data_IF_868907663762
#
_entry.id   IF_868907663762
#
_cell.length_a   1.000
_cell.length_b   1.000
_cell.length_c   1.000
_cell.angle_alpha   90.00
_cell.angle_beta   90.00
_cell.angle_gamma   90.00
#
_symmetry.space_group_name_H-M   'P 1'
#
loop_
_entity.id
_entity.type
_entity.pdbx_description
1 polymer ?
#
# COMPACT_ATOMS: atom_id res chain seq x y z
N UNK A 1 -21.70 28.86 1.21
CA UNK A 1 -22.79 26.81 1.90
C UNK A 1 -21.99 26.17 2.81
N UNK A 2 -22.91 25.51 3.67
CA UNK A 2 -22.34 25.52 5.28
C UNK A 2 -21.72 23.77 4.11
N UNK A 3 -20.10 23.76 4.51
CA UNK A 3 -19.86 22.27 4.14
C UNK A 3 -19.75 20.73 5.32
N UNK A 4 -20.80 21.24 6.30
CA UNK A 4 -21.51 19.93 7.23
C UNK A 4 -23.04 20.04 6.77
N UNK A 5 -23.36 20.36 5.89
CA UNK A 5 -24.63 20.54 5.28
C UNK A 5 -25.01 19.00 4.77
N UNK A 6 -25.94 18.28 4.87
CA UNK A 6 -26.36 16.99 4.17
C UNK A 6 -27.93 17.22 3.74
N UNK A 7 -28.35 16.82 2.26
CA UNK A 7 -29.50 16.85 1.95
C UNK A 7 -29.51 15.74 1.47
N UNK A 8 -31.36 14.91 1.46
CA UNK A 8 -31.45 14.33 0.51
C UNK A 8 -32.69 14.97 0.02
N UNK A 9 -33.26 13.75 -1.56
CA UNK A 9 -34.67 14.31 -2.55
C UNK A 9 -35.71 13.34 -1.70
N UNK A 10 -37.22 13.97 -2.26
CA UNK A 10 -37.86 13.28 -1.75
C UNK A 10 -37.48 11.41 -2.64
N UNK A 11 -38.38 10.38 -2.18
CA UNK A 11 -38.66 9.24 -2.44
C UNK A 11 -39.06 9.47 -3.98
N UNK A 12 -38.54 8.31 -4.81
CA UNK A 12 -39.18 8.75 -6.33
C UNK A 12 -38.25 9.87 -7.21
N UNK A 13 -38.20 11.21 -6.38
CA UNK A 13 -38.54 12.15 -6.86
C UNK A 13 -36.78 13.11 -6.72
N UNK A 14 -35.71 12.54 -7.78
CA UNK A 14 -34.42 13.11 -7.53
C UNK A 14 -34.10 14.82 -7.94
N UNK A 15 -34.84 15.25 -8.21
CA UNK A 15 -34.92 16.59 -8.48
C UNK A 15 -35.71 17.95 -7.15
N UNK A 16 -36.86 17.06 -6.24
CA UNK A 16 -37.36 17.34 -5.07
C UNK A 16 -36.04 17.50 -3.93
N UNK A 17 -35.22 18.18 -3.10
CA UNK A 17 -34.56 18.64 -2.14
C UNK A 17 -35.68 19.35 -1.22
N UNK A 18 -36.25 20.37 -1.42
CA UNK A 18 -36.89 21.58 -0.15
C UNK A 18 -38.12 20.45 0.64
N UNK A 19 -37.61 20.22 1.41
CA UNK A 19 -38.52 19.89 2.86
C UNK A 19 -39.88 19.76 2.74
N UNK A 20 -40.70 19.35 2.62
CA UNK A 20 -42.01 19.54 2.92
C UNK A 20 -42.86 18.80 3.95
N UNK A 21 -44.46 19.25 4.23
CA UNK A 21 -44.71 18.09 5.63
C UNK A 21 -45.39 16.90 4.61
N UNK A 22 -45.71 16.91 3.08
CA UNK A 22 -45.92 15.80 2.85
C UNK A 22 -45.11 15.02 1.77
N UNK A 23 -43.33 15.78 1.94
CA UNK A 23 -42.48 14.88 1.23
C UNK A 23 -41.72 14.51 2.23
N UNK A 24 -40.66 13.51 1.73
CA UNK A 24 -39.66 12.85 2.43
C UNK A 24 -38.46 13.62 1.87
N UNK A 25 -38.33 14.40 1.48
CA UNK A 25 -37.22 15.32 1.19
C UNK A 25 -36.46 15.87 2.93
N UNK A 26 -35.41 16.00 2.80
CA UNK A 26 -35.07 16.28 4.37
C UNK A 26 -33.45 16.70 4.23
N UNK A 27 -33.14 17.69 5.78
CA UNK A 27 -31.59 17.86 5.35
C UNK A 27 -31.15 17.67 7.02
N UNK A 28 -29.99 17.40 6.80
CA UNK A 28 -28.68 17.15 8.35
C UNK A 28 -27.93 18.36 8.18
N UNK A 29 -27.60 18.70 9.31
CA UNK A 29 -26.35 19.11 10.08
C UNK A 29 -25.29 18.32 10.50
N UNK A 30 -23.99 18.12 10.35
CA UNK A 30 -23.28 17.09 11.07
C UNK A 30 -22.53 18.55 12.27
N UNK A 31 -22.01 17.40 13.39
CA UNK A 31 -21.91 18.17 14.57
C UNK A 31 -20.46 18.57 15.23
N UNK A 32 -19.67 17.61 14.67
CA UNK A 32 -17.81 17.53 14.44
C UNK A 32 -17.47 17.62 13.18
N UNK A 33 -16.04 17.96 12.81
CA UNK A 33 -15.79 18.26 11.69
C UNK A 33 -15.67 20.08 11.38
N UNK A 34 -14.96 20.28 10.68
CA UNK A 34 -15.27 21.62 9.47
C UNK A 34 -15.73 20.81 8.20
N UNK A 35 -15.51 20.11 7.43
CA UNK A 35 -15.99 19.44 5.97
C UNK A 35 -16.20 18.04 6.21
N UNK A 36 -17.52 17.77 5.39
CA UNK A 36 -17.38 16.14 4.77
C UNK A 36 -16.50 16.05 3.85
N UNK A 37 -16.29 14.82 4.08
CA UNK A 37 -14.53 13.98 2.84
C UNK A 37 -15.26 13.52 2.12
N UNK A 38 -16.16 12.58 2.71
CA UNK A 38 -16.56 11.72 1.44
C UNK A 38 -18.01 10.84 2.48
N UNK A 39 -18.18 10.05 1.29
CA UNK A 39 -19.82 9.44 2.28
C UNK A 39 -19.14 7.70 1.41
N UNK A 40 -19.37 6.66 1.81
CA UNK A 40 -19.69 5.27 1.19
C UNK A 40 -20.40 4.64 1.86
N UNK A 41 -21.32 3.88 0.93
CA UNK A 41 -22.62 2.86 1.48
C UNK A 41 -21.87 1.80 1.48
N UNK A 42 -22.41 0.94 3.11
CA UNK A 42 -21.77 -0.34 3.45
C UNK A 42 -23.27 -0.98 3.24
N UNK A 43 -23.72 -2.34 3.97
CA UNK A 43 -25.17 -3.03 3.61
C UNK A 43 -26.20 -2.22 4.01
N UNK A 44 -26.12 -1.73 5.13
CA UNK A 44 -27.44 -1.68 6.10
C UNK A 44 -27.08 0.06 6.36
N UNK A 45 -26.61 0.35 6.02
CA UNK A 45 -25.74 2.46 6.44
C UNK A 45 -25.31 2.79 5.22
N UNK A 46 -25.41 3.92 5.17
CA UNK A 46 -23.74 4.82 4.60
C UNK A 46 -23.19 5.35 5.72
N UNK A 47 -21.78 4.73 5.65
CA UNK A 47 -21.33 5.92 6.67
C UNK A 47 -20.34 7.44 5.81
N UNK A 48 -20.38 8.55 6.68
CA UNK A 48 -20.03 9.60 6.08
C UNK A 48 -19.23 10.02 7.25
N UNK A 49 -17.99 9.97 6.38
CA UNK A 49 -16.80 10.53 7.25
C UNK A 49 -16.41 11.82 6.91
N UNK A 50 -15.78 12.84 8.11
CA UNK A 50 -15.56 14.31 7.99
C UNK A 50 -14.11 14.31 8.19
N UNK A 51 -13.49 15.43 8.10
CA UNK A 51 -12.03 15.89 8.53
C UNK A 51 -11.78 15.02 10.13
N UNK A 52 -12.90 14.88 10.49
CA UNK A 52 -12.38 14.56 12.10
C UNK A 52 -13.24 13.35 12.68
N UNK A 53 -14.31 12.97 12.20
CA UNK A 53 -15.38 11.97 12.90
C UNK A 53 -15.92 11.11 12.02
N UNK A 54 -17.25 10.44 12.31
CA UNK A 54 -17.55 8.89 11.53
C UNK A 54 -18.95 8.98 11.64
N UNK A 55 -19.63 9.11 11.24
CA UNK A 55 -21.10 9.06 11.17
C UNK A 55 -21.79 8.02 10.57
N UNK A 56 -22.87 7.37 11.37
CA UNK A 56 -23.58 6.36 10.52
C UNK A 56 -24.78 6.92 10.17
N UNK A 57 -25.44 6.89 8.37
CA UNK A 57 -26.75 7.45 8.48
C UNK A 57 -27.46 6.17 7.85
N UNK A 58 -28.67 5.90 8.88
CA UNK A 58 -29.60 4.79 8.18
C UNK A 58 -30.96 5.14 8.23
N UNK A 59 -31.79 4.63 7.11
CA UNK A 59 -32.95 4.65 7.09
C UNK A 59 -34.06 4.32 7.92
N UNK A 60 -34.77 5.06 8.88
CA UNK A 60 -35.74 4.66 9.79
C UNK A 60 -37.12 4.88 9.72
N UNK A 61 -37.82 5.64 8.39
CA UNK A 61 -39.42 5.62 8.11
C UNK A 61 -39.61 7.31 8.47
N UNK A 62 -40.71 7.23 8.79
CA UNK A 62 -41.44 8.46 8.77
C UNK A 62 -41.97 8.67 10.05
N UNK A 63 -41.51 10.07 11.09
CA UNK A 63 -41.85 10.70 10.35
C UNK A 63 -39.92 11.58 10.50
N UNK A 64 -39.62 11.01 10.21
CA UNK A 64 -37.47 11.38 10.50
C UNK A 64 -37.46 9.76 9.72
N UNK A 65 -37.08 10.31 8.13
CA UNK A 65 -36.52 9.49 6.95
C UNK A 65 -35.59 8.62 7.27
N UNK A 66 -34.59 9.33 8.04
CA UNK A 66 -32.98 8.80 8.18
C UNK A 66 -32.91 9.26 9.38
N UNK A 67 -32.48 8.31 10.07
CA UNK A 67 -31.44 8.44 11.54
C UNK A 67 -29.77 8.78 11.54
N UNK A 68 -29.09 9.67 11.92
CA UNK A 68 -27.54 10.26 12.45
C UNK A 68 -27.22 9.84 13.31
N UNK A 69 -26.36 8.94 13.48
CA UNK A 69 -25.51 8.88 14.74
C UNK A 69 -23.86 9.35 14.58
N UNK A 70 -23.52 9.93 15.46
CA UNK A 70 -22.03 10.14 15.07
C UNK A 70 -21.21 8.13 15.74
N UNK A 71 -20.31 7.52 15.04
CA UNK A 71 -20.17 6.35 15.42
C UNK A 71 -18.46 6.63 15.70
N UNK A 72 -17.57 7.33 15.24
CA UNK A 72 -15.88 7.69 15.91
C UNK A 72 -16.08 9.12 15.97
N UNK A 73 -14.94 9.59 16.87
CA UNK A 73 -13.95 11.06 17.10
C UNK A 73 -12.93 10.77 16.60
N UNK A 74 -12.27 11.95 15.93
CA UNK A 74 -10.80 11.29 15.72
C UNK A 74 -10.50 10.38 14.74
N UNK A 75 -11.13 10.45 14.04
CA UNK A 75 -11.14 9.35 12.67
C UNK A 75 -11.27 9.44 11.23
N UNK A 76 -11.28 10.97 11.05
CA UNK A 76 -11.46 11.34 9.96
C UNK A 76 -10.74 10.81 8.74
N UNK A 77 -11.45 11.28 7.35
CA UNK A 77 -10.56 10.94 5.87
C UNK A 77 -10.20 11.56 5.74
N UNK A 78 -8.58 10.90 4.51
CA UNK A 78 -7.51 12.25 4.11
C UNK A 78 -8.15 13.02 2.86
N UNK A 79 -8.96 11.91 2.25
CA UNK A 79 -9.74 12.19 1.06
C UNK A 79 -11.04 11.46 0.66
N UNK A 80 -11.77 11.86 0.06
CA UNK A 80 -12.77 11.53 -0.72
C UNK A 80 -13.04 9.99 -1.30
N UNK A 81 -11.78 9.58 -1.74
CA UNK A 81 -11.96 8.27 -2.31
C UNK A 81 -10.79 7.34 -1.94
N UNK A 82 -10.23 7.60 -0.34
CA UNK A 82 -9.19 7.18 0.32
C UNK A 82 -10.26 6.19 1.12
N UNK A 83 -11.09 6.18 1.17
CA UNK A 83 -12.42 5.06 1.82
C UNK A 83 -13.25 3.78 0.72
N UNK A 84 -13.13 2.42 1.44
CA UNK A 84 -13.74 1.75 0.61
C UNK A 84 -14.63 0.98 1.47
N UNK A 85 -15.73 0.04 1.06
CA UNK A 85 -16.35 -0.98 1.89
C UNK A 85 -16.10 -2.33 1.29
N UNK A 86 -15.53 -2.97 2.05
CA UNK A 86 -15.12 -4.60 1.98
C UNK A 86 -15.67 -5.34 3.14
N UNK A 87 -15.96 -6.44 2.91
CA UNK A 87 -16.14 -7.63 4.01
C UNK A 87 -16.82 -7.32 5.41
N UNK A 88 -17.99 -6.16 5.16
CA UNK A 88 -18.86 -5.67 5.97
C UNK A 88 -18.14 -4.77 7.01
N UNK A 89 -17.38 -4.18 6.68
CA UNK A 89 -16.25 -3.22 7.07
C UNK A 89 -16.08 -2.33 5.90
N UNK A 90 -15.97 -0.67 6.65
CA UNK A 90 -15.61 0.48 6.07
C UNK A 90 -14.22 0.76 6.18
N UNK A 91 -13.10 0.72 5.64
CA UNK A 91 -11.90 0.93 6.29
C UNK A 91 -11.51 1.71 4.91
N UNK A 92 -10.73 2.95 5.87
CA UNK A 92 -9.88 4.34 4.95
C UNK A 92 -9.52 4.68 6.11
N UNK A 93 -8.39 5.70 5.20
CA UNK A 93 -6.95 6.09 5.48
C UNK A 93 -7.29 7.54 6.29
N UNK A 94 -7.01 7.80 7.42
CA UNK A 94 -6.73 9.08 8.33
C UNK A 94 -6.20 9.71 7.61
N UNK A 95 -6.88 11.03 7.95
CA UNK A 95 -6.15 12.74 8.15
C UNK A 95 -5.15 13.11 9.11
N UNK A 96 -5.31 12.29 9.97
CA UNK A 96 -4.26 12.53 10.80
C UNK A 96 -3.04 11.29 11.13
N UNK A 97 -3.31 10.70 10.03
CA UNK A 97 -2.55 9.60 10.30
C UNK A 97 -3.39 8.52 10.65
N UNK A 98 -2.48 7.24 9.86
CA UNK A 98 -3.08 6.09 10.70
C UNK A 98 -3.92 5.59 9.80
N UNK A 99 -4.43 3.86 9.42
CA UNK A 99 -5.96 3.22 8.97
C UNK A 99 -6.60 3.20 10.13
N UNK A 100 -7.51 3.51 9.51
CA UNK A 100 -9.17 2.96 10.39
C UNK A 100 -10.05 2.01 9.94
N UNK A 101 -11.24 1.47 10.84
CA UNK A 101 -12.09 0.87 10.18
C UNK A 101 -13.29 0.45 11.01
N UNK A 102 -14.60 1.09 10.61
CA UNK A 102 -15.85 0.53 10.95
C UNK A 102 -16.45 -0.85 10.30
N UNK A 103 -17.06 -1.49 11.46
CA UNK A 103 -17.88 -2.81 11.46
C UNK A 103 -18.29 -2.63 11.94
N UNK A 104 -19.11 -1.84 13.04
CA UNK A 104 -20.16 -1.30 13.91
C UNK A 104 -19.49 -0.66 14.77
N UNK A 105 -18.13 -0.25 15.25
CA UNK A 105 -17.07 0.57 16.11
C UNK A 105 -16.26 0.63 15.18
N UNK A 106 -16.11 2.40 15.09
CA UNK A 106 -14.57 2.73 14.65
C UNK A 106 -13.19 2.36 15.50
N UNK A 107 -12.41 1.40 14.43
CA UNK A 107 -10.89 0.68 15.24
C UNK A 107 -10.14 1.33 14.39
N UNK A 108 -8.54 1.57 14.67
CA UNK A 108 -7.80 1.74 14.48
C UNK A 108 -7.28 -0.04 13.35
N UNK A 109 -6.33 0.03 12.93
CA UNK A 109 -5.81 -1.18 11.75
C UNK A 109 -4.59 -1.47 12.25
N UNK A 110 -4.35 -2.11 12.64
CA UNK A 110 -3.02 -2.86 13.06
C UNK A 110 -1.35 -2.63 12.05
N UNK A 111 -1.22 -1.39 12.23
CA UNK A 111 -0.32 -1.73 10.79
C UNK A 111 1.55 -1.57 11.29
N UNK A 112 2.10 -2.35 10.72
CA UNK A 112 3.71 -2.38 10.06
C UNK A 112 4.07 -1.04 9.64
N UNK A 113 3.42 -0.96 8.84
CA UNK A 113 3.86 0.79 8.13
C UNK A 113 3.25 1.47 8.18
N UNK A 114 3.17 2.14 8.87
CA UNK A 114 2.63 3.12 9.56
C UNK A 114 3.44 4.66 9.40
N UNK A 115 4.83 4.08 10.33
CA UNK A 115 5.86 4.69 10.20
C UNK A 115 6.64 5.45 8.84
N UNK A 116 6.73 4.51 8.10
CA UNK A 116 7.06 4.41 6.70
C UNK A 116 6.30 5.61 5.81
N UNK A 117 4.54 5.05 6.03
CA UNK A 117 3.32 5.94 5.25
C UNK A 117 2.90 7.54 5.82
N UNK A 118 3.37 7.65 7.13
CA UNK A 118 2.73 8.64 7.91
C UNK A 118 4.08 9.99 8.06
N UNK A 119 5.23 8.92 8.22
CA UNK A 119 6.18 10.22 8.65
C UNK A 119 7.51 10.15 7.70
N UNK A 120 8.58 11.10 7.95
CA UNK A 120 9.44 11.29 6.99
C UNK A 120 10.81 11.54 7.46
N UNK A 121 10.33 10.83 9.34
CA UNK A 121 11.75 11.03 10.05
C UNK A 121 12.47 9.79 10.00
N UNK A 122 13.99 9.73 9.72
CA UNK A 122 14.64 8.74 9.50
C UNK A 122 15.23 8.97 8.05
N UNK A 123 15.66 8.06 7.40
CA UNK A 123 16.57 7.96 6.32
C UNK A 123 15.55 6.75 4.83
N UNK A 124 14.95 6.29 5.68
CA UNK A 124 14.28 5.12 4.50
C UNK A 124 12.49 5.82 4.49
N UNK A 125 12.10 6.51 5.27
CA UNK A 125 11.00 6.44 5.56
C UNK A 125 10.38 7.75 4.50
N UNK A 126 9.38 7.23 3.46
CA UNK A 126 8.80 8.67 2.67
C UNK A 126 7.92 9.14 2.72
N UNK A 127 6.82 9.30 3.41
CA UNK A 127 6.19 9.94 3.83
C UNK A 127 4.75 10.05 3.35
N UNK A 128 3.51 10.81 3.68
CA UNK A 128 2.59 11.26 2.96
C UNK A 128 2.49 12.72 2.54
N UNK A 129 2.46 13.26 1.31
CA UNK A 129 2.06 14.77 1.37
C UNK A 129 0.74 15.17 1.74
N UNK A 130 0.85 15.42 2.22
CA UNK A 130 -1.00 15.73 3.35
C UNK A 130 -1.43 16.69 2.71
N UNK A 131 -0.67 17.81 1.87
CA UNK A 131 -1.18 18.76 0.80
C UNK A 131 -1.82 18.56 -0.20
N UNK A 132 -0.91 17.07 -0.51
CA UNK A 132 -1.94 16.50 -2.24
C UNK A 132 -3.16 15.25 -1.81
N UNK A 133 -3.30 15.68 -0.21
CA UNK A 133 -4.62 14.25 0.51
C UNK A 133 -5.95 13.97 -0.03
N UNK A 134 -6.51 15.12 -1.07
CA UNK A 134 -7.44 14.84 -1.61
C UNK A 134 -7.50 13.76 -3.01
N UNK A 135 -5.82 13.39 -3.44
CA UNK A 135 -5.92 12.41 -4.52
C UNK A 135 -5.53 11.31 -3.90
N UNK A 136 -5.84 10.66 -2.74
CA UNK A 136 -5.44 9.50 -2.44
C UNK A 136 -6.55 8.77 -2.67
N UNK A 137 -6.40 7.40 -3.26
CA UNK A 137 -7.06 6.62 -3.78
C UNK A 137 -7.53 5.16 -3.15
N UNK A 138 -8.34 4.80 -2.60
CA UNK A 138 -8.44 2.79 -2.57
C UNK A 138 -8.91 2.26 -3.07
N UNK A 139 -8.20 1.07 -3.53
CA UNK A 139 -8.38 0.44 -4.31
C UNK A 139 -8.55 -0.88 -3.77
N UNK A 140 -9.49 -1.80 -4.28
CA UNK A 140 -10.17 -2.94 -3.58
C UNK A 140 -9.75 -4.03 -4.13
N UNK A 141 -9.05 -5.12 -4.02
CA UNK A 141 -9.03 -6.43 -4.95
C UNK A 141 -9.73 -7.17 -4.26
N UNK A 142 -10.93 -7.78 -4.11
CA UNK A 142 -11.86 -8.64 -3.73
C UNK A 142 -11.29 -10.19 -4.06
N UNK A 143 -10.73 -10.49 -5.30
CA UNK A 143 -9.88 -12.04 -5.19
C UNK A 143 -9.09 -12.34 -4.54
N UNK A 144 -7.96 -11.13 -3.80
CA UNK A 144 -7.16 -11.59 -3.30
C UNK A 144 -7.05 -11.14 -1.70
N UNK A 145 -8.78 -10.31 -1.49
CA UNK A 145 -8.64 -10.19 -0.08
C UNK A 145 -7.80 -9.10 0.34
N UNK A 146 -7.47 -7.93 -0.63
CA UNK A 146 -6.58 -7.06 -0.42
C UNK A 146 -7.90 -5.16 -0.70
N UNK A 147 -7.14 -4.52 0.31
CA UNK A 147 -7.40 -3.19 0.07
C UNK A 147 -6.10 -2.29 -0.20
N UNK A 148 -5.41 -1.43 -0.76
CA UNK A 148 -4.65 -0.78 -1.27
C UNK A 148 -4.57 0.49 -1.07
N UNK A 149 -3.93 1.43 -0.60
CA UNK A 149 -4.16 3.01 -0.74
C UNK A 149 -3.08 3.50 -1.80
N UNK A 150 -3.18 4.15 -2.18
CA UNK A 150 -2.50 4.87 -3.66
C UNK A 150 -2.46 6.60 -3.28
N UNK A 151 -1.22 6.98 -2.76
CA UNK A 151 -0.89 8.30 -2.00
C UNK A 151 0.43 9.18 -2.50
N UNK A 152 0.44 9.84 -2.68
CA UNK A 152 1.62 10.77 -3.33
C UNK A 152 2.76 10.73 -1.79
N UNK A 153 3.96 10.75 -2.05
CA UNK A 153 4.84 10.51 -0.89
C UNK A 153 4.86 12.63 -0.37
N UNK A 154 5.95 12.24 0.26
CA UNK A 154 6.25 14.04 0.89
C UNK A 154 6.84 14.28 -0.51
N UNK A 155 6.57 15.81 -0.70
CA UNK A 155 7.04 16.45 -2.46
C UNK A 155 6.97 15.56 -3.40
N UNK A 156 5.69 15.10 -3.29
CA UNK A 156 5.21 14.45 -4.88
C UNK A 156 3.57 15.32 -4.58
N UNK A 157 3.37 15.73 -6.09
CA UNK A 157 1.83 16.11 -6.41
C UNK A 157 1.07 15.16 -7.01
N UNK A 158 1.66 14.21 -7.26
CA UNK A 158 0.87 12.91 -7.71
C UNK A 158 1.11 12.23 -7.21
N UNK A 159 0.21 11.00 -7.02
CA UNK A 159 0.16 9.72 -6.86
C UNK A 159 1.40 8.76 -7.29
N UNK A 160 2.19 8.50 -6.59
CA UNK A 160 3.73 7.70 -6.81
C UNK A 160 3.84 6.30 -5.65
N UNK A 161 2.93 6.30 -4.88
CA UNK A 161 2.81 4.98 -3.83
C UNK A 161 1.73 4.34 -3.63
N UNK A 162 1.75 3.29 -2.91
CA UNK A 162 0.92 2.03 -2.42
C UNK A 162 1.48 1.85 -1.34
N UNK A 163 0.66 1.46 -0.72
CA UNK A 163 -0.13 0.47 0.62
C UNK A 163 -0.60 -0.58 0.51
N UNK A 164 -0.71 -1.53 0.66
CA UNK A 164 -1.90 -2.51 0.34
C UNK A 164 -1.50 -3.29 1.72
N UNK A 165 -3.21 -3.59 2.39
CA UNK A 165 -3.20 -4.22 3.45
C UNK A 165 -4.28 -6.01 3.00
N UNK A 166 -3.57 -6.88 3.16
CA UNK A 166 -4.29 -8.34 2.98
C UNK A 166 -4.96 -8.16 4.54
N UNK A 167 -6.59 -8.17 4.50
CA UNK A 167 -7.41 -8.68 5.48
C UNK A 167 -7.89 -9.96 5.85
N UNK A 168 -7.26 -11.00 5.19
CA UNK A 168 -7.60 -12.20 5.31
C UNK A 168 -6.15 -12.91 6.09
N UNK A 169 -5.09 -12.25 5.34
CA UNK A 169 -3.49 -12.60 6.13
C UNK A 169 -3.25 -11.87 6.93
N UNK A 170 -3.63 -10.60 7.23
CA UNK A 170 -3.10 -9.79 8.13
C UNK A 170 -1.61 -9.55 8.15
N UNK A 171 -1.23 -8.79 6.60
CA UNK A 171 -0.09 -8.85 5.99
C UNK A 171 -0.17 -7.36 5.36
N UNK A 172 0.68 -6.85 5.34
CA UNK A 172 0.64 -5.19 4.59
C UNK A 172 2.19 -5.21 3.62
N UNK A 173 1.96 -4.47 2.68
CA UNK A 173 2.79 -4.72 1.66
C UNK A 173 3.01 -3.02 1.13
N UNK A 174 4.14 -2.43 1.13
CA UNK A 174 4.27 -1.18 0.29
C UNK A 174 5.09 -1.43 -1.04
N UNK A 175 4.97 -0.33 -1.97
CA UNK A 175 4.92 -0.31 -3.51
C UNK A 175 5.20 0.68 -4.27
N UNK A 176 5.49 1.02 -5.20
CA UNK A 176 5.38 2.29 -6.21
C UNK A 176 4.80 2.31 -7.23
N UNK A 177 3.89 1.65 -7.50
CA UNK A 177 2.52 2.04 -8.05
C UNK A 177 1.57 3.02 -8.21
N UNK A 178 1.52 4.09 -9.13
CA UNK A 178 1.28 5.24 -9.38
C UNK A 178 -0.64 5.05 -9.74
N UNK A 179 -0.94 4.50 -9.31
CA UNK A 179 -2.89 4.02 -9.72
C UNK A 179 -3.74 5.74 -9.40
N UNK A 180 -3.94 6.31 -10.10
CA UNK A 180 -4.50 7.39 -9.59
C UNK A 180 -6.45 7.58 -9.28
N UNK A 181 -6.69 6.16 -10.16
CA UNK A 181 -8.03 5.33 -9.75
C UNK A 181 -8.20 4.15 -9.73
N UNK A 182 -8.96 3.15 -9.42
CA UNK A 182 -9.18 1.99 -9.54
C UNK A 182 -10.44 1.52 -9.19
N UNK A 183 -10.99 0.27 -10.24
CA UNK A 183 -12.37 -0.09 -10.38
C UNK A 183 -11.79 -2.09 -9.98
N UNK A 184 -12.51 -2.81 -9.33
CA UNK A 184 -12.42 -4.09 -8.91
C UNK A 184 -12.91 -4.89 -9.61
N UNK A 185 -12.61 -6.04 -10.56
CA UNK A 185 -13.35 -7.06 -10.91
C UNK A 185 -14.80 -7.14 -10.35
N UNK A 186 -15.42 -6.53 -11.10
CA UNK A 186 -16.97 -6.96 -10.93
C UNK A 186 -17.46 -7.52 -12.34
N UNK A 187 -18.18 -7.20 -13.59
CA UNK A 187 -18.57 -7.80 -14.36
C UNK A 187 -17.47 -8.69 -15.40
N UNK A 188 -15.86 -7.56 -15.83
CA UNK A 188 -14.80 -8.14 -15.71
C UNK A 188 -14.10 -8.81 -15.81
N UNK A 189 -13.39 -9.80 -15.97
CA UNK A 189 -12.28 -10.55 -15.36
C UNK A 189 -11.35 -9.93 -14.28
N UNK A 190 -10.82 -8.87 -14.71
CA UNK A 190 -9.50 -8.27 -14.56
C UNK A 190 -9.93 -6.71 -13.47
N UNK A 191 -8.98 -6.68 -12.13
CA UNK A 191 -9.40 -4.91 -11.90
C UNK A 191 -8.98 -4.41 -12.68
N UNK A 192 -9.41 -2.94 -12.83
CA UNK A 192 -8.70 -1.74 -13.91
C UNK A 192 -8.37 -0.62 -13.04
N UNK A 193 -7.41 -0.13 -13.62
CA UNK A 193 -6.89 1.09 -12.83
C UNK A 193 -6.15 2.00 -14.08
N UNK A 194 -6.55 3.42 -13.30
CA UNK A 194 -5.81 4.76 -14.21
C UNK A 194 -4.28 5.48 -13.60
N UNK A 195 -3.66 5.61 -14.60
CA UNK A 195 -2.22 6.32 -14.23
C UNK A 195 -2.33 8.05 -14.94
N UNK A 196 -2.02 8.64 -14.09
CA UNK A 196 -2.33 10.05 -14.77
C UNK A 196 -0.45 10.57 -14.67
N UNK A 197 -0.52 11.04 -15.87
CA UNK A 197 1.01 11.28 -16.24
C UNK A 197 0.78 12.81 -16.54
N UNK A 198 1.75 13.76 -16.48
CA UNK A 198 1.58 15.37 -16.27
C UNK A 198 2.12 15.98 -17.70
N UNK A 199 2.81 15.13 -17.99
CA UNK A 199 3.93 15.49 -19.30
C UNK A 199 3.16 14.69 -20.92
N UNK A 200 2.34 13.36 -20.30
CA UNK A 200 2.00 12.91 -21.79
C UNK A 200 0.80 13.89 -22.58
N UNK A 201 1.18 13.44 -23.59
CA UNK A 201 -0.21 14.40 -24.32
C UNK A 201 -1.44 12.93 -24.97
N UNK A 202 -2.55 13.44 -24.73
CA UNK A 202 -3.19 11.81 -25.20
C UNK A 202 -3.44 12.22 -26.48
N UNK A 203 -3.85 10.71 -26.85
CA UNK A 203 -3.76 10.11 -28.56
C UNK A 203 -4.70 9.65 -28.95
N UNK A 204 -5.32 9.03 -28.41
CA UNK A 204 -7.05 8.83 -27.99
C UNK A 204 -8.09 9.70 -27.22
N UNK A 205 -9.30 9.62 -28.08
CA UNK A 205 -9.07 10.04 -29.46
C UNK A 205 -8.85 11.10 -30.22
N UNK A 206 -8.41 10.88 -30.68
CA UNK A 206 -6.98 12.31 -31.69
C UNK A 206 -8.33 13.60 -31.65
N UNK A 207 -7.78 14.56 -31.09
CA UNK A 207 -8.02 15.34 -30.27
C UNK A 207 -6.95 16.66 -30.94
N UNK A 208 -7.48 17.91 -31.58
CA UNK A 208 -6.95 19.02 -32.02
C UNK A 208 -7.26 19.83 -31.28
N UNK A 209 -5.63 20.37 -30.90
CA UNK A 209 -5.20 21.83 -29.83
C UNK A 209 -5.25 21.37 -28.45
N UNK A 210 -4.77 19.94 -28.01
CA UNK A 210 -4.97 19.37 -26.81
C UNK A 210 -3.30 19.79 -26.09
N UNK A 211 -3.58 20.07 -24.50
CA UNK A 211 -2.52 20.05 -24.05
C UNK A 211 -1.74 19.01 -23.25
N UNK A 212 -0.63 18.94 -22.21
CA UNK A 212 -0.08 17.49 -21.69
C UNK A 212 -1.22 17.54 -20.36
N UNK A 213 -1.08 16.05 -20.26
CA UNK A 213 -2.27 15.76 -18.79
C UNK A 213 -3.02 14.27 -19.84
N UNK A 214 -2.12 13.30 -19.70
CA UNK A 214 -2.90 12.30 -20.35
C UNK A 214 -2.96 10.83 -19.14
N UNK A 215 -3.65 10.12 -18.81
CA UNK A 215 -3.77 9.22 -18.33
C UNK A 215 -3.74 7.71 -19.19
N UNK A 216 -2.84 6.80 -18.62
CA UNK A 216 -2.73 5.38 -19.26
C UNK A 216 -3.53 4.40 -18.74
N UNK A 217 -4.37 3.44 -18.96
CA UNK A 217 -5.18 2.47 -18.62
C UNK A 217 -4.81 1.21 -18.80
N UNK A 218 -5.23 0.31 -17.29
CA UNK A 218 -4.25 -0.58 -16.94
C UNK A 218 -5.29 -1.33 -16.54
N UNK A 219 -5.18 -3.02 -17.04
CA UNK A 219 -5.66 -4.49 -16.69
C UNK A 219 -4.85 -4.67 -15.89
N UNK A 220 -4.82 -4.23 -14.23
CA UNK A 220 -4.33 -4.90 -12.77
C UNK A 220 -4.59 -7.02 -13.15
N UNK A 221 -3.26 -7.31 -12.71
CA UNK A 221 -3.47 -8.90 -12.27
C UNK A 221 -3.57 -9.50 -13.77
N UNK A 222 -2.75 -8.76 -14.89
CA UNK A 222 -2.93 -9.52 -16.08
C UNK A 222 -0.96 -9.17 -16.32
N UNK A 223 -0.44 -10.42 -16.56
CA UNK A 223 0.79 -10.57 -16.91
C UNK A 223 2.16 -10.27 -16.03
N UNK A 224 3.23 -9.25 -16.28
CA UNK A 224 3.92 -9.10 -15.03
C UNK A 224 4.93 -8.09 -15.14
N UNK A 225 4.17 -7.16 -16.21
CA UNK A 225 4.94 -5.68 -16.53
C UNK A 225 4.11 -4.72 -16.53
N UNK A 226 4.49 -3.65 -16.70
CA UNK A 226 3.84 -2.25 -16.77
C UNK A 226 3.70 -1.89 -17.98
N UNK A 227 2.73 -2.18 -18.96
CA UNK A 227 2.29 -1.99 -20.16
C UNK A 227 1.66 -0.40 -20.48
N UNK A 228 2.86 0.60 -21.04
CA UNK A 228 2.38 1.75 -21.20
C UNK A 228 1.36 1.87 -22.49
N UNK A 229 1.84 1.19 -24.04
CA UNK A 229 0.86 0.92 -24.95
C UNK A 229 1.08 -0.68 -25.38
N UNK A 230 -0.05 -0.56 -26.15
CA UNK A 230 -0.44 -1.55 -26.75
C UNK A 230 -0.98 -1.49 -27.52
N UNK A 231 -0.78 -1.45 -29.03
CA UNK A 231 -0.99 -1.26 -30.15
C UNK A 231 -0.79 -3.03 -30.50
N UNK A 232 -1.38 -3.37 -31.77
CA UNK A 232 -0.87 -4.65 -32.80
C UNK A 232 0.44 -4.68 -32.99
N UNK A 233 1.11 -3.75 -33.08
CA UNK A 233 2.54 -3.27 -34.08
C UNK A 233 3.63 -2.67 -32.56
N UNK A 234 3.54 -2.19 -32.09
CA UNK A 234 3.97 -1.80 -30.42
C UNK A 234 3.64 -2.19 -29.23
N UNK A 235 4.80 -2.64 -28.55
CA UNK A 235 4.33 -3.06 -27.12
C UNK A 235 5.81 -2.27 -26.08
N UNK A 236 5.12 -1.18 -25.43
CA UNK A 236 6.13 -0.26 -24.79
C UNK A 236 5.63 -0.75 -23.16
N UNK A 237 6.71 -1.31 -22.79
CA UNK A 237 6.46 -1.99 -20.98
C UNK A 237 7.36 -1.87 -20.18
N UNK A 238 7.20 -1.37 -19.13
CA UNK A 238 8.29 -1.27 -18.29
C UNK A 238 8.02 -2.53 -16.82
N UNK A 239 9.70 -2.62 -16.41
CA UNK A 239 9.65 -3.72 -15.78
C UNK A 239 8.89 -3.15 -14.31
N UNK A 240 8.48 -3.82 -13.25
CA UNK A 240 7.66 -3.68 -12.10
C UNK A 240 8.88 -4.19 -10.87
N UNK A 241 9.80 -3.29 -10.43
CA UNK A 241 10.27 -3.52 -9.80
C UNK A 241 9.88 -3.78 -8.52
N UNK A 242 10.11 -5.27 -7.80
CA UNK A 242 9.76 -5.90 -6.55
C UNK A 242 11.02 -6.35 -5.60
N UNK A 243 10.97 -6.60 -4.17
CA UNK A 243 11.83 -7.49 -3.43
C UNK A 243 11.06 -7.79 -2.28
N UNK A 244 11.48 -8.52 -1.69
CA UNK A 244 10.99 -8.96 -0.20
C UNK A 244 12.45 -9.06 0.48
N UNK A 245 12.94 -8.29 1.61
CA UNK A 245 14.18 -8.29 2.20
C UNK A 245 13.21 -8.85 3.63
N UNK A 246 13.96 -10.16 4.47
CA UNK A 246 13.91 -10.84 6.13
C UNK A 246 14.43 -9.15 6.81
N UNK A 247 13.79 -10.10 8.41
CA UNK A 247 14.39 -9.57 9.10
C UNK A 247 15.50 -9.90 9.66
N UNK A 248 16.47 -8.97 10.18
CA UNK A 248 18.25 -10.15 10.70
C UNK A 248 17.86 -11.29 11.48
N UNK A 249 18.58 -12.26 11.06
CA UNK A 249 18.91 -13.32 11.79
C UNK A 249 20.51 -13.63 12.40
N UNK A 250 20.50 -14.14 13.18
CA UNK A 250 21.81 -14.18 13.91
C UNK A 250 21.97 -16.00 14.63
N UNK A 251 22.64 -16.23 15.58
CA UNK A 251 23.19 -17.49 16.07
C UNK A 251 22.68 -17.42 17.09
N UNK A 252 21.88 -17.87 17.68
CA UNK A 252 21.44 -18.38 19.39
C UNK A 252 22.18 -19.22 20.02
N UNK A 253 23.60 -19.50 19.45
CA UNK A 253 24.30 -20.14 20.17
C UNK A 253 24.69 -19.64 21.19
N UNK A 254 24.69 -20.01 22.83
CA UNK A 254 25.02 -19.71 24.40
C UNK A 254 24.62 -17.72 23.99
N UNK A 255 23.84 -17.59 23.75
CA UNK A 255 23.08 -16.12 23.69
C UNK A 255 22.96 -15.73 22.40
N UNK A 256 22.53 -14.66 22.48
CA UNK A 256 21.76 -13.86 21.06
C UNK A 256 22.87 -12.70 20.99
N UNK A 257 23.35 -12.58 19.31
CA UNK A 257 24.85 -11.56 19.16
C UNK A 257 25.92 -12.24 19.63
N UNK A 258 26.45 -13.02 20.56
CA UNK A 258 27.97 -13.41 21.00
C UNK A 258 28.87 -13.81 20.01
N UNK A 259 28.19 -14.90 18.91
CA UNK A 259 29.09 -15.09 17.90
C UNK A 259 29.02 -14.76 16.66
N UNK A 260 30.27 -14.12 15.78
CA UNK A 260 30.06 -13.86 14.31
C UNK A 260 29.92 -15.10 13.80
N UNK A 261 28.41 -14.73 12.74
CA UNK A 261 28.07 -16.00 12.02
C UNK A 261 29.15 -15.47 10.78
N UNK A 262 29.22 -16.74 10.45
CA UNK A 262 30.25 -17.32 9.08
C UNK A 262 29.00 -17.92 8.16
N UNK A 263 28.68 -17.41 6.70
CA UNK A 263 27.50 -17.85 5.85
C UNK A 263 28.68 -18.12 4.91
N UNK A 264 28.89 -19.89 4.28
CA UNK A 264 29.49 -20.20 3.21
C UNK A 264 29.18 -20.01 1.96
N UNK A 265 27.69 -20.50 2.06
CA UNK A 265 26.63 -21.14 1.13
C UNK A 265 25.26 -20.98 1.73
N UNK A 266 24.28 -20.41 0.40
CA UNK A 266 23.09 -20.37 0.34
C UNK A 266 22.45 -21.23 -0.64
N UNK A 267 21.08 -21.89 -0.70
CA UNK A 267 20.57 -22.78 -1.56
C UNK A 267 19.45 -21.91 -1.72
N UNK A 268 19.11 -21.36 -3.03
CA UNK A 268 17.70 -20.62 -3.31
C UNK A 268 16.94 -21.57 -3.61
N UNK A 269 15.72 -21.89 -2.87
CA UNK A 269 14.45 -22.24 -2.96
C UNK A 269 13.23 -22.03 -3.94
N UNK A 270 13.33 -21.42 -5.06
CA UNK A 270 12.28 -20.92 -6.07
C UNK A 270 11.72 -22.14 -6.07
N UNK A 271 10.33 -22.06 -5.92
CA UNK A 271 8.72 -23.03 -6.18
C UNK A 271 8.45 -22.48 -7.64
N UNK A 272 8.72 -21.46 -8.34
CA UNK A 272 8.66 -20.86 -9.57
C UNK A 272 9.90 -19.94 -9.97
N UNK A 273 10.68 -19.71 -10.81
CA UNK A 273 11.63 -18.74 -11.30
C UNK A 273 11.37 -18.53 -13.03
N UNK A 274 10.85 -17.13 -13.35
CA UNK A 274 11.24 -17.15 -15.05
C UNK A 274 11.54 -16.29 -14.60
N UNK A 275 12.74 -15.81 -15.50
CA UNK A 275 13.81 -15.01 -16.01
C UNK A 275 14.99 -14.96 -14.92
N UNK A 276 14.98 -14.58 -13.85
CA UNK A 276 16.30 -14.10 -13.01
C UNK A 276 16.02 -13.45 -11.54
N UNK A 277 16.47 -14.04 -10.44
CA UNK A 277 16.12 -13.05 -9.67
C UNK A 277 17.59 -12.56 -9.00
N UNK A 278 17.80 -11.66 -8.18
CA UNK A 278 19.07 -11.07 -7.74
C UNK A 278 18.60 -11.54 -6.13
N UNK A 279 19.76 -12.35 -5.43
CA UNK A 279 20.07 -12.51 -3.61
C UNK A 279 20.87 -11.76 -3.39
N UNK A 280 20.65 -10.65 -2.34
CA UNK A 280 21.79 -10.15 -1.82
C UNK A 280 22.03 -10.43 -0.39
N UNK A 281 23.00 -11.02 0.40
CA UNK A 281 22.87 -10.63 2.12
C UNK A 281 23.28 -9.42 2.53
N UNK A 282 22.65 -8.83 3.26
CA UNK A 282 22.79 -7.57 4.40
C UNK A 282 23.44 -8.29 5.53
N UNK A 283 24.69 -7.90 6.37
CA UNK A 283 25.29 -7.94 6.91
C UNK A 283 26.02 -7.00 7.97
N UNK A 284 25.20 -7.17 9.51
CA UNK A 284 25.76 -6.38 10.42
C UNK A 284 26.40 -6.55 11.28
N UNK A 285 27.68 -5.84 12.36
CA UNK A 285 27.85 -6.58 13.46
C UNK A 285 27.58 -5.90 14.79
N UNK A 286 26.69 -4.96 14.86
CA UNK A 286 25.56 -4.63 16.04
C UNK A 286 24.25 -4.01 15.42
N UNK A 287 23.56 -3.57 15.79
CA UNK A 287 21.94 -3.39 15.56
C UNK A 287 21.77 -1.71 15.02
N UNK A 288 22.69 -1.36 16.03
CA UNK A 288 22.68 0.35 16.00
C UNK A 288 23.88 0.80 14.96
N UNK A 289 24.48 0.43 14.28
CA UNK A 289 25.93 0.70 13.66
C UNK A 289 25.72 1.34 12.12
N UNK A 290 25.50 2.48 12.11
CA UNK A 290 25.29 3.66 11.06
C UNK A 290 26.72 4.27 10.28
N UNK A 291 27.63 3.70 10.71
CA UNK A 291 28.93 4.13 10.04
C UNK A 291 29.52 3.61 9.23
N UNK A 292 29.67 4.35 7.84
CA UNK A 292 30.27 3.63 6.96
C UNK A 292 31.56 2.08 6.74
N UNK A 293 32.00 2.50 7.97
CA UNK A 293 33.46 1.78 8.50
C UNK A 293 33.27 0.88 9.57
N UNK A 294 31.66 0.49 9.73
CA UNK A 294 31.28 -0.88 10.84
C UNK A 294 29.55 -1.04 10.52
N UNK A 295 28.78 -0.30 9.50
CA UNK A 295 27.58 -0.36 9.34
C UNK A 295 27.23 -1.19 8.93
N UNK A 296 25.68 -1.90 7.78
CA UNK A 296 25.30 -2.60 7.05
C UNK A 296 26.29 -2.90 6.06
N UNK A 297 27.06 -3.76 5.48
CA UNK A 297 27.70 -4.40 4.47
C UNK A 297 26.52 -5.43 3.28
N UNK A 298 27.06 -5.57 2.42
CA UNK A 298 26.42 -6.46 1.46
C UNK A 298 27.43 -7.17 0.60
N UNK A 299 26.98 -8.04 0.35
CA UNK A 299 27.04 -9.63 -0.41
C UNK A 299 26.11 -9.59 -1.64
N UNK A 300 26.90 -9.56 -2.62
CA UNK A 300 26.33 -9.75 -3.59
C UNK A 300 25.45 -8.78 -4.98
N UNK A 301 24.81 -8.01 -5.53
CA UNK A 301 23.77 -9.22 -5.42
C UNK A 301 23.94 -10.97 -6.55
N UNK A 302 23.53 -11.68 -6.03
CA UNK A 302 24.00 -12.90 -7.04
C UNK A 302 22.98 -13.07 -8.01
N UNK A 303 23.20 -13.34 -8.25
CA UNK A 303 21.94 -14.04 -9.92
C UNK A 303 22.09 -15.15 -9.82
N UNK A 304 20.06 -15.46 -10.02
CA UNK A 304 19.68 -16.69 -9.27
C UNK A 304 18.80 -17.03 -10.76
N UNK A 305 19.41 -18.19 -11.57
CA UNK A 305 18.41 -18.98 -12.41
C UNK A 305 17.71 -20.51 -11.89
N UNK A 306 17.12 -20.70 -12.91
CA UNK A 306 16.63 -22.14 -12.77
C UNK A 306 17.76 -23.16 -12.50
N UNK A 307 18.72 -22.79 -13.02
CA UNK A 307 19.73 -24.69 -13.08
C UNK A 307 20.80 -23.63 -12.15
N UNK A 308 20.59 -22.74 -11.08
CA UNK A 308 21.47 -22.73 -9.54
C UNK A 308 20.86 -22.70 -8.85
N UNK A 309 21.91 -24.35 -8.74
CA UNK A 309 22.15 -25.08 -7.45
C UNK A 309 21.89 -24.65 -6.22
N UNK A 310 23.11 -23.52 -6.06
CA UNK A 310 23.54 -23.22 -4.67
C UNK A 310 24.60 -21.87 -5.04
N UNK A 311 24.44 -21.05 -4.29
CA UNK A 311 25.82 -19.88 -4.16
C UNK A 311 26.51 -20.04 -3.12
N UNK A 312 28.23 -20.52 -3.45
CA UNK A 312 28.94 -20.49 -2.49
C UNK A 312 29.50 -19.01 -1.97
N UNK A 313 29.33 -18.43 -1.46
CA UNK A 313 30.11 -17.28 -0.92
C UNK A 313 30.31 -17.04 0.69
N UNK A 314 31.42 -15.81 0.84
CA UNK A 314 32.04 -15.84 2.22
C UNK A 314 31.57 -14.45 2.95
N UNK A 315 30.58 -14.72 4.04
CA UNK A 315 30.36 -13.45 4.90
C UNK A 315 30.44 -13.69 6.51
N UNK A 316 30.94 -12.68 7.22
CA UNK A 316 30.92 -12.58 8.38
C UNK A 316 30.36 -11.46 8.91
N UNK A 317 29.67 -11.91 10.00
CA UNK A 317 28.72 -10.96 10.54
C UNK A 317 28.16 -11.63 11.95
N UNK A 318 27.60 -10.32 12.28
CA UNK A 318 26.69 -10.76 13.83
C UNK A 318 25.02 -11.31 13.45
N UNK A 319 24.85 -10.36 12.80
CA UNK A 319 23.46 -10.37 11.85
C UNK A 319 23.33 -10.20 10.47
N UNK A 320 22.64 -11.21 10.38
CA UNK A 320 22.45 -11.11 8.84
C UNK A 320 21.16 -10.86 8.10
N UNK A 321 20.54 -10.18 6.91
CA UNK A 321 19.67 -10.56 5.97
C UNK A 321 19.60 -10.72 4.91
N UNK A 322 18.40 -11.69 4.50
CA UNK A 322 18.16 -11.50 3.01
C UNK A 322 17.04 -10.38 2.38
N UNK A 323 17.85 -10.17 0.92
CA UNK A 323 16.84 -9.37 0.21
C UNK A 323 17.02 -10.20 -1.31
N UNK A 324 15.52 -10.05 -1.75
CA UNK A 324 15.09 -10.94 -3.13
C UNK A 324 14.32 -10.17 -4.30
N UNK A 325 14.97 -9.73 -4.58
CA UNK A 325 14.30 -8.81 -5.85
C UNK A 325 14.46 -9.24 -7.32
N UNK A 326 13.31 -8.58 -7.85
CA UNK A 326 13.77 -8.32 -9.43
C UNK A 326 13.56 -7.06 -10.75
N UNK A 327 14.16 -6.81 -11.36
CA UNK A 327 13.95 -5.43 -11.87
C UNK A 327 14.05 -5.37 -13.92
N UNK A 328 14.21 -6.36 -14.16
CA UNK A 328 14.19 -6.72 -15.18
C UNK A 328 12.50 -6.96 -16.24
N UNK A 329 12.16 -6.86 -17.08
CA UNK A 329 11.00 -6.94 -17.59
C UNK A 329 10.82 -8.72 -17.74
N UNK A 330 9.56 -8.94 -17.30
CA UNK A 330 8.65 -10.41 -17.65
C UNK A 330 9.55 -11.67 -16.42
N UNK A 331 10.04 -10.84 -15.30
CA UNK A 331 10.69 -11.52 -14.13
C UNK A 331 9.68 -11.36 -13.52
N UNK A 332 9.52 -13.25 -12.79
CA UNK A 332 8.62 -13.41 -11.72
C UNK A 332 8.77 -14.52 -10.89
N UNK A 333 8.56 -14.54 -9.48
CA UNK A 333 9.27 -15.48 -8.85
C UNK A 333 7.95 -15.77 -7.65
N UNK A 334 8.38 -17.57 -7.04
CA UNK A 334 7.88 -17.75 -5.98
C UNK A 334 8.76 -18.02 -5.19
N UNK A 335 9.54 -17.76 -3.92
CA UNK A 335 10.00 -18.00 -2.72
C UNK A 335 9.39 -19.08 -2.34
N UNK A 336 10.34 -20.60 -1.84
CA UNK A 336 10.36 -21.45 -0.87
C UNK A 336 10.93 -21.17 0.54
N UNK A 337 11.45 -21.76 0.86
CA UNK A 337 11.97 -21.63 2.36
C UNK A 337 13.44 -21.47 2.45
N UNK A 338 14.12 -20.18 2.66
CA UNK A 338 15.21 -19.77 3.02
C UNK A 338 16.32 -20.85 3.50
N UNK A 339 17.40 -21.32 2.72
CA UNK A 339 18.59 -22.56 3.38
C UNK A 339 19.51 -21.73 3.02
N UNK A 340 20.34 -21.68 4.44
CA UNK A 340 21.35 -21.08 4.19
C UNK A 340 22.52 -21.69 5.60
N UNK A 341 23.86 -21.90 5.11
CA UNK A 341 24.51 -22.28 5.46
C UNK A 341 25.60 -21.76 6.63
N UNK A 342 25.38 -21.93 8.02
CA UNK A 342 25.39 -20.39 9.40
C UNK A 342 26.33 -21.79 9.86
N UNK A 343 27.64 -20.82 10.33
CA UNK A 343 28.26 -21.85 11.75
C UNK A 343 29.05 -20.72 12.26
N UNK A 344 29.12 -21.36 14.03
CA UNK A 344 29.97 -19.92 14.16
C UNK A 344 31.19 -19.82 14.16
N UNK A 345 31.86 -18.18 14.47
CA UNK A 345 33.04 -18.19 13.83
C UNK A 345 33.82 -17.80 14.92
N UNK A 346 34.88 -18.86 15.53
CA UNK A 346 35.78 -18.40 16.60
C UNK A 346 35.73 -16.96 17.21
N UNK A 347 36.43 -16.55 18.52
CA UNK A 347 36.44 -15.46 18.90
C UNK A 347 38.15 -15.26 18.10
N UNK A 348 37.76 -14.03 17.73
CA UNK A 348 38.88 -12.94 17.54
C UNK A 348 39.87 -13.27 18.49
N UNK A 349 40.94 -13.42 18.68
CA UNK A 349 41.76 -13.68 19.80
C UNK A 349 42.35 -12.05 19.80
N UNK A 350 42.33 -11.16 20.48
CA UNK A 350 42.86 -10.55 21.08
C UNK A 350 43.48 -10.60 22.38
N UNK A 351 44.72 -11.65 22.22
CA UNK A 351 45.02 -11.69 23.36
C UNK A 351 45.51 -10.11 24.45
N UNK A 352 45.18 -9.99 26.32
CA UNK A 352 45.39 -9.01 26.66
C UNK A 352 47.10 -8.38 26.33
N UNK A 353 46.94 -7.30 25.85
CA UNK A 353 48.27 -6.72 26.00
C UNK A 353 48.71 -6.95 27.74
N UNK A 354 49.81 -7.37 28.72
CA UNK A 354 50.02 -7.19 29.41
C UNK A 354 50.10 -5.83 29.65
#
# INVERSE_FOLDING_TARGET
>A
QDPMFIRFSDQENIEEYEPTSTNTAGTFRLDDGTTIIGAVRAKDYILVLTDTAAYSIQYVGTPYTFSIRKVGSNCGCIGQHAMAFSNGAVWWMGDSGGFNMYDGTVKDVDSLVEDFVFTTKGTDNLGINFAAGDIVYAGLNTLFTEISWFYPKAGSTQIDRVTTFNYADNTWTTGSLSRTTWEDSKVFKFPYATKYVATATPTVPTINGVSSGASYYFAQDKGKNEVLNLTTTNITSLAIAAYVRSGDFDLDADGDGQYFLKIRRFIPDFKNLEGSASVTLYLRAYPADTTTAKGETSIGPFTITTSTDKVDTRARARLASIKIENSALNDNWRYGIFRVDIQPDGMGGSSPQS
#
